data_IF_295859657309
#
_entry.id   IF_295859657309
#
_cell.length_a   1.000
_cell.length_b   1.000
_cell.length_c   1.000
_cell.angle_alpha   90.00
_cell.angle_beta   90.00
_cell.angle_gamma   90.00
#
_symmetry.space_group_name_H-M   'P 1'
#
loop_
_entity.id
_entity.type
_entity.pdbx_description
1 polymer ?
#
# COMPACT_ATOMS: atom_id res chain seq x y z
N UNK A 1 29.74 37.00 2.63
CA UNK A 1 28.75 36.56 1.65
C UNK A 1 28.87 35.39 1.89
N UNK A 2 27.45 34.62 1.85
CA UNK A 2 27.38 32.91 1.77
C UNK A 2 27.68 32.67 0.34
N UNK A 3 28.16 31.86 -0.04
CA UNK A 3 29.00 31.71 -1.19
C UNK A 3 27.09 31.27 -2.17
N UNK A 4 27.02 31.39 -3.55
CA UNK A 4 25.46 31.70 -4.03
C UNK A 4 25.43 29.97 -4.35
N UNK A 5 26.36 29.05 -3.73
CA UNK A 5 25.97 27.48 -4.12
C UNK A 5 25.12 27.10 -2.89
N UNK A 6 25.54 27.63 -1.19
CA UNK A 6 24.97 27.68 0.20
C UNK A 6 23.72 28.26 0.01
N UNK A 7 23.53 29.37 -0.70
CA UNK A 7 22.46 29.86 -0.66
C UNK A 7 20.92 29.28 -1.57
N UNK A 8 22.00 28.64 -2.95
CA UNK A 8 20.69 27.47 -3.14
C UNK A 8 20.35 26.42 -2.43
N UNK A 9 21.35 25.68 -1.92
CA UNK A 9 21.03 24.63 -0.73
C UNK A 9 20.19 24.84 0.09
N UNK A 10 20.06 26.19 1.06
CA UNK A 10 19.24 26.51 1.86
C UNK A 10 17.52 26.76 1.64
N UNK A 11 17.70 27.70 0.33
CA UNK A 11 16.81 27.64 -0.40
C UNK A 11 15.86 26.15 -0.80
N UNK A 12 16.65 25.18 -1.11
CA UNK A 12 15.89 24.09 -1.54
C UNK A 12 15.33 23.26 0.02
N UNK A 13 16.14 23.11 1.18
CA UNK A 13 16.06 23.39 2.59
C UNK A 13 14.56 24.04 3.14
N UNK A 14 14.53 25.13 2.29
CA UNK A 14 13.36 25.80 2.81
C UNK A 14 12.18 25.28 1.75
N UNK A 15 12.30 25.15 0.75
CA UNK A 15 10.97 24.47 -0.39
C UNK A 15 11.03 22.93 0.32
N UNK A 16 11.90 22.37 0.66
CA UNK A 16 11.51 20.67 0.89
C UNK A 16 10.78 21.18 2.44
N UNK A 17 11.12 22.00 3.16
CA UNK A 17 10.77 21.91 4.77
C UNK A 17 9.22 22.33 4.62
N UNK A 18 8.69 23.47 3.51
CA UNK A 18 7.17 23.49 3.57
C UNK A 18 6.58 22.23 2.83
N UNK A 19 7.12 21.81 1.50
CA UNK A 19 6.23 20.57 1.36
C UNK A 19 6.15 19.52 2.90
N UNK A 20 7.02 18.79 3.31
CA UNK A 20 7.44 18.39 4.35
C UNK A 20 6.03 19.05 5.68
N UNK A 21 6.11 20.42 5.81
CA UNK A 21 5.03 20.78 6.73
C UNK A 21 3.36 20.43 5.99
N UNK A 22 3.42 20.79 4.70
CA UNK A 22 2.25 20.49 4.11
C UNK A 22 1.57 18.78 4.57
N UNK A 23 2.56 18.02 4.16
CA UNK A 23 2.44 16.42 4.60
C UNK A 23 2.36 16.50 5.95
N UNK A 24 2.85 16.90 6.80
CA UNK A 24 2.56 16.75 8.09
C UNK A 24 1.14 16.64 8.77
N UNK A 25 0.47 18.13 7.94
CA UNK A 25 -0.60 18.78 8.16
C UNK A 25 -1.59 17.46 8.14
N UNK A 26 -1.61 17.23 6.56
CA UNK A 26 -2.56 16.10 5.86
C UNK A 26 -2.34 14.55 6.65
N UNK A 27 -1.25 14.41 7.23
CA UNK A 27 -0.86 12.85 7.87
C UNK A 27 -1.91 12.94 9.48
N UNK A 28 -1.57 14.50 9.98
CA UNK A 28 -2.03 14.42 11.09
C UNK A 28 -3.53 14.91 11.35
N UNK A 29 -3.87 15.02 10.17
CA UNK A 29 -5.92 15.09 10.07
C UNK A 29 -6.12 13.68 9.93
N UNK A 30 -5.09 12.92 8.93
CA UNK A 30 -5.67 11.56 9.05
C UNK A 30 -5.29 10.86 10.25
N UNK A 31 -4.61 11.06 11.18
CA UNK A 31 -4.68 9.86 12.73
C UNK A 31 -5.45 10.77 13.39
N UNK A 32 -6.24 12.04 13.54
CA UNK A 32 -7.66 12.39 14.05
C UNK A 32 -8.47 11.60 13.70
N UNK A 33 -8.31 11.77 12.57
CA UNK A 33 -9.85 11.23 11.49
C UNK A 33 -10.45 9.80 11.83
N UNK A 34 -9.02 8.97 11.38
CA UNK A 34 -8.79 7.53 11.73
C UNK A 34 -9.40 6.98 13.07
N UNK A 35 -8.19 7.80 13.76
CA UNK A 35 -8.66 7.97 15.57
C UNK A 35 -10.32 7.73 16.07
N UNK A 36 -10.91 8.97 15.66
CA UNK A 36 -12.32 9.01 15.70
C UNK A 36 -13.21 7.70 15.19
N UNK A 37 -13.35 7.51 13.83
CA UNK A 37 -13.58 6.49 13.19
C UNK A 37 -13.65 5.49 13.88
N UNK A 38 -12.42 5.06 14.52
CA UNK A 38 -12.39 3.49 15.63
C UNK A 38 -12.89 4.06 16.44
N UNK A 39 -13.14 4.62 17.37
CA UNK A 39 -13.83 5.03 18.44
C UNK A 39 -15.64 4.89 18.21
N UNK A 40 -15.81 5.70 16.83
CA UNK A 40 -16.96 5.45 16.69
C UNK A 40 -17.52 4.00 16.26
N UNK A 41 -16.59 3.37 15.31
CA UNK A 41 -16.74 2.04 15.38
C UNK A 41 -16.84 0.73 16.72
N UNK A 42 -16.23 1.38 17.86
CA UNK A 42 -16.01 0.46 18.83
C UNK A 42 -17.20 0.91 19.47
N UNK A 43 -17.90 2.11 19.61
CA UNK A 43 -19.23 2.05 20.56
C UNK A 43 -20.69 1.95 19.53
N UNK A 44 -20.44 1.12 18.29
CA UNK A 44 -21.51 -0.19 17.59
C UNK A 44 -22.13 -1.37 17.79
N UNK A 45 -23.06 -1.58 17.84
CA UNK A 45 -23.08 -2.82 18.48
C UNK A 45 -22.68 -3.85 17.19
N UNK A 46 -21.95 -5.02 17.61
CA UNK A 46 -20.87 -6.05 16.75
C UNK A 46 -22.12 -6.57 15.55
N UNK A 47 -23.86 -6.24 15.23
CA UNK A 47 -23.98 -6.70 14.30
C UNK A 47 -25.11 -5.49 13.89
N UNK A 48 -24.67 -3.86 13.73
CA UNK A 48 -24.99 -3.33 13.15
C UNK A 48 -24.69 -2.80 12.24
N UNK A 49 -23.69 -3.39 11.31
CA UNK A 49 -23.19 -3.17 10.12
C UNK A 49 -23.06 -4.43 9.73
N UNK A 50 -23.29 -5.23 8.91
CA UNK A 50 -22.54 -5.79 7.49
C UNK A 50 -22.80 -5.63 6.43
N UNK A 51 -21.70 -5.34 5.91
CA UNK A 51 -21.57 -4.87 4.57
C UNK A 51 -21.37 -6.46 4.08
N UNK A 52 -22.37 -6.70 2.78
CA UNK A 52 -21.77 -7.74 1.55
C UNK A 52 -21.47 -6.80 0.13
N UNK A 53 -20.45 -7.61 -0.15
CA UNK A 53 -20.28 -7.16 -1.82
C UNK A 53 -20.55 -8.58 -2.32
N UNK A 54 -21.66 -8.05 -3.59
CA UNK A 54 -21.93 -8.92 -4.65
C UNK A 54 -21.21 -8.00 -5.87
N UNK A 55 -20.81 -9.03 -6.08
CA UNK A 55 -20.04 -9.62 -7.63
C UNK A 55 -20.81 -10.58 -8.80
N UNK A 56 -20.97 -9.48 -10.06
CA UNK A 56 -21.12 -10.54 -10.86
C UNK A 56 -19.94 -10.95 -11.68
N UNK A 57 -20.04 -12.11 -12.23
CA UNK A 57 -18.28 -12.51 -13.30
C UNK A 57 -19.16 -13.40 -14.68
N UNK A 58 -19.06 -12.56 -15.59
CA UNK A 58 -19.57 -13.52 -16.74
C UNK A 58 -18.26 -13.83 -17.70
N UNK A 59 -18.03 -15.48 -17.52
CA UNK A 59 -16.74 -16.33 -18.41
C UNK A 59 -17.48 -16.50 -19.81
N UNK A 60 -17.35 -16.02 -21.08
CA UNK A 60 -17.10 -16.48 -22.43
C UNK A 60 -15.82 -17.44 -22.81
N UNK A 61 -16.54 -18.40 -23.48
CA UNK A 61 -15.66 -19.38 -24.04
C UNK A 61 -15.97 -19.56 -25.81
N UNK A 62 -15.06 -18.61 -26.78
CA UNK A 62 -15.81 -18.76 -28.17
C UNK A 62 -14.76 -20.58 -28.59
N UNK A 63 -15.91 -21.39 -28.70
CA UNK A 63 -15.24 -22.49 -29.69
C UNK A 63 -15.64 -22.07 -31.17
N UNK A 64 -15.56 -21.28 -31.85
CA UNK A 64 -15.35 -20.98 -32.68
C UNK A 64 -13.98 -20.63 -33.86
N UNK A 65 -13.43 -20.19 -32.74
CA UNK A 65 -12.18 -20.29 -32.78
C UNK A 65 -11.02 -21.65 -32.71
N UNK A 66 -11.85 -22.58 -32.59
CA UNK A 66 -10.87 -24.40 -32.93
C UNK A 66 -12.27 -24.55 -33.89
N UNK A 67 -12.85 -24.00 -34.75
CA UNK A 67 -13.34 -24.36 -36.15
C UNK A 67 -14.56 -25.59 -35.39
N UNK A 68 -14.72 -24.82 -34.31
CA UNK A 68 -16.37 -26.44 -33.89
C UNK A 68 -17.29 -25.57 -33.60
N UNK A 69 -18.11 -25.93 -33.83
CA UNK A 69 -19.81 -25.11 -33.95
C UNK A 69 -21.15 -26.63 -33.34
N UNK A 70 -21.56 -26.16 -32.74
CA UNK A 70 -22.69 -26.78 -31.66
C UNK A 70 -23.94 -26.68 -33.13
N UNK A 71 -24.28 -27.84 -32.98
CA UNK A 71 -25.65 -28.18 -33.12
C UNK A 71 -26.91 -27.91 -32.75
N UNK A 72 -28.23 -27.70 -32.60
CA UNK A 72 -29.09 -27.72 -31.56
C UNK A 72 -28.93 -28.78 -30.70
N UNK A 73 -29.18 -29.67 -31.21
CA UNK A 73 -29.21 -31.05 -29.95
C UNK A 73 -27.36 -30.93 -29.21
N UNK A 74 -26.57 -30.99 -30.22
CA UNK A 74 -25.38 -30.68 -29.08
C UNK A 74 -25.49 -29.53 -28.12
N UNK A 75 -26.05 -28.10 -28.46
CA UNK A 75 -25.87 -27.17 -27.60
C UNK A 75 -26.87 -28.14 -26.42
N UNK A 76 -27.97 -28.28 -26.40
CA UNK A 76 -28.59 -28.90 -25.12
C UNK A 76 -27.76 -29.87 -24.50
N UNK A 77 -27.53 -30.76 -25.04
CA UNK A 77 -26.42 -31.91 -24.34
C UNK A 77 -25.31 -30.95 -23.98
N UNK A 78 -24.79 -30.29 -24.36
CA UNK A 78 -23.34 -29.45 -23.73
C UNK A 78 -24.01 -28.63 -22.37
N UNK A 79 -25.07 -28.27 -22.58
CA UNK A 79 -26.04 -27.38 -21.35
C UNK A 79 -26.54 -28.44 -20.29
N UNK A 80 -26.98 -29.18 -20.46
CA UNK A 80 -27.00 -30.24 -19.66
C UNK A 80 -25.71 -30.90 -19.10
N UNK A 81 -24.71 -31.48 -19.55
CA UNK A 81 -23.07 -31.32 -18.91
C UNK A 81 -22.65 -30.24 -18.19
N UNK A 82 -22.74 -29.32 -18.85
CA UNK A 82 -22.35 -28.14 -17.75
C UNK A 82 -23.60 -28.03 -16.63
N UNK A 83 -24.29 -27.98 -16.65
CA UNK A 83 -25.18 -28.09 -15.92
C UNK A 83 -24.99 -29.02 -14.39
N UNK A 84 -24.85 -30.33 -14.62
CA UNK A 84 -24.43 -31.38 -13.53
C UNK A 84 -22.80 -30.97 -13.32
N UNK A 85 -22.21 -30.62 -14.08
CA UNK A 85 -20.33 -30.49 -13.32
C UNK A 85 -20.70 -29.25 -12.71
N UNK A 86 -21.32 -28.29 -12.68
CA UNK A 86 -21.74 -26.99 -12.08
C UNK A 86 -22.66 -26.72 -10.58
N UNK A 87 -23.41 -27.97 -10.85
CA UNK A 87 -24.78 -27.54 -9.63
C UNK A 87 -24.41 -27.57 -8.47
N UNK A 88 -23.20 -28.56 -7.95
CA UNK A 88 -22.37 -27.44 -6.63
C UNK A 88 -21.07 -27.19 -6.12
N UNK A 89 -20.93 -26.62 -7.74
CA UNK A 89 -19.45 -26.06 -7.69
C UNK A 89 -19.79 -24.79 -6.92
N UNK A 90 -18.96 -24.26 -5.77
CA UNK A 90 -18.04 -22.84 -5.72
C UNK A 90 -17.45 -22.57 -6.12
N UNK A 91 -16.85 -21.28 -6.40
CA UNK A 91 -15.82 -20.42 -7.03
C UNK A 91 -15.37 -19.92 -5.98
N UNK A 92 -14.44 -19.99 -5.09
CA UNK A 92 -13.88 -19.29 -4.21
C UNK A 92 -12.60 -18.30 -4.79
N UNK A 93 -12.55 -17.24 -4.51
CA UNK A 93 -12.06 -16.17 -5.17
C UNK A 93 -11.13 -15.04 -4.51
N UNK A 94 -10.32 -15.66 -3.55
CA UNK A 94 -9.81 -14.28 -2.99
C UNK A 94 -11.01 -14.17 -1.55
N UNK A 95 -12.31 -14.88 -1.06
CA UNK A 95 -12.90 -14.59 0.01
C UNK A 95 -14.33 -14.01 -0.59
N UNK A 96 -14.37 -14.11 -2.02
CA UNK A 96 -15.55 -14.22 -2.85
C UNK A 96 -15.72 -15.84 -2.87
N UNK A 97 -17.08 -16.28 -2.49
CA UNK A 97 -17.72 -17.40 -2.94
C UNK A 97 -18.63 -16.99 -3.68
N UNK A 98 -18.53 -17.36 -5.15
CA UNK A 98 -19.56 -17.27 -6.57
C UNK A 98 -20.40 -18.47 -6.70
N UNK A 99 -21.48 -18.52 -6.68
CA UNK A 99 -22.15 -19.99 -7.54
C UNK A 99 -22.45 -19.20 -9.10
N UNK A 100 -22.61 -20.48 -9.77
CA UNK A 100 -23.06 -20.21 -11.29
C UNK A 100 -24.38 -19.95 -11.37
N UNK A 101 -25.13 -19.21 -11.78
CA UNK A 101 -26.63 -18.30 -11.90
C UNK A 101 -27.54 -18.54 -12.81
N UNK A 102 -26.32 -19.08 -14.22
CA UNK A 102 -26.46 -19.05 -15.41
C UNK A 102 -25.99 -19.47 -16.32
N UNK A 103 -26.07 -20.18 -17.29
CA UNK A 103 -25.60 -21.19 -18.25
C UNK A 103 -26.08 -20.43 -19.43
N UNK A 104 -25.36 -20.29 -20.58
CA UNK A 104 -26.03 -20.01 -21.97
C UNK A 104 -25.15 -20.41 -22.71
N UNK A 105 -25.60 -21.45 -23.70
CA UNK A 105 -24.84 -21.79 -24.92
C UNK A 105 -25.85 -21.41 -25.93
N UNK A 106 -24.43 -21.51 -27.09
CA UNK A 106 -24.83 -20.50 -28.22
C UNK A 106 -24.13 -21.62 -29.36
N UNK A 107 -24.00 -21.19 -30.90
CA UNK A 107 -23.87 -22.01 -32.05
C UNK A 107 -22.28 -22.13 -31.99
N UNK A 108 -21.29 -20.88 -31.31
CA UNK A 108 -20.03 -20.71 -30.99
C UNK A 108 -19.37 -21.22 -29.52
N UNK A 109 -20.30 -21.34 -28.90
CA UNK A 109 -19.61 -21.53 -27.51
C UNK A 109 -20.21 -21.53 -26.17
N UNK A 110 -19.99 -21.06 -25.03
CA UNK A 110 -20.84 -20.95 -23.65
C UNK A 110 -20.73 -19.93 -23.19
N UNK A 111 -21.72 -19.39 -22.37
CA UNK A 111 -21.42 -18.34 -21.31
C UNK A 111 -21.54 -18.96 -19.80
N UNK A 112 -20.80 -18.45 -19.09
CA UNK A 112 -21.44 -18.64 -17.45
C UNK A 112 -21.17 -17.88 -16.57
N UNK A 113 -22.65 -17.49 -15.94
CA UNK A 113 -22.41 -15.95 -15.10
C UNK A 113 -22.46 -16.85 -13.99
N UNK A 114 -21.65 -16.18 -12.93
CA UNK A 114 -21.32 -16.66 -11.51
C UNK A 114 -21.68 -15.09 -10.53
N UNK A 115 -22.71 -15.36 -9.69
CA UNK A 115 -22.63 -14.47 -8.53
C UNK A 115 -22.26 -15.05 -7.63
N UNK A 116 -21.47 -13.55 -7.17
CA UNK A 116 -20.58 -14.45 -6.07
C UNK A 116 -21.18 -12.95 -4.48
N UNK A 117 -21.12 -13.57 -3.30
CA UNK A 117 -21.10 -12.93 -2.74
C UNK A 117 -20.05 -12.74 -1.69
N UNK A 118 -19.09 -11.58 -1.31
CA UNK A 118 -18.24 -11.92 -0.38
C UNK A 118 -19.08 -12.72 1.53
N UNK A 119 -18.24 -13.08 2.29
CA UNK A 119 -19.14 -13.22 3.31
C UNK A 119 -19.53 -12.01 4.54
N UNK A 120 -20.02 -11.17 5.37
CA UNK A 120 -20.26 -10.36 6.11
C UNK A 120 -19.02 -10.01 6.62
N UNK A 121 -18.44 -8.72 5.67
CA UNK A 121 -17.26 -8.26 6.74
C UNK A 121 -17.48 -7.67 7.81
N UNK A 122 -17.46 -8.43 9.39
CA UNK A 122 -17.13 -8.24 10.37
C UNK A 122 -16.94 -6.74 10.80
N UNK A 123 -17.72 -6.13 11.56
CA UNK A 123 -17.27 -5.01 12.65
C UNK A 123 -15.53 -4.94 13.06
N UNK A 124 -15.64 -6.26 13.54
CA UNK A 124 -14.29 -6.64 14.62
C UNK A 124 -13.05 -6.52 13.23
N UNK A 125 -13.15 -7.23 11.70
CA UNK A 125 -12.07 -7.05 10.83
C UNK A 125 -11.88 -5.80 10.31
N UNK A 126 -13.18 -4.35 10.43
CA UNK A 126 -12.90 -3.41 9.86
C UNK A 126 -12.25 -2.37 11.40
N UNK A 127 -12.44 -2.76 12.36
CA UNK A 127 -11.65 -2.22 13.65
C UNK A 127 -10.42 -2.46 14.05
N UNK A 128 -9.91 -3.69 13.36
CA UNK A 128 -8.26 -4.13 13.33
C UNK A 128 -7.79 -3.69 12.67
N UNK A 129 -8.57 -3.54 11.00
CA UNK A 129 -7.75 -3.17 10.12
C UNK A 129 -7.53 -1.38 10.21
N UNK A 130 -8.96 -0.57 10.97
CA UNK A 130 -8.52 0.84 11.11
C UNK A 130 -7.50 1.22 12.11
N UNK A 131 -7.07 0.22 13.35
CA UNK A 131 -5.89 0.45 13.92
C UNK A 131 -4.52 -0.10 13.35
N UNK A 132 -4.35 -0.95 12.54
CA UNK A 132 -3.46 -0.76 11.67
C UNK A 132 -3.09 0.28 11.01
N UNK A 133 -4.66 0.72 9.84
CA UNK A 133 -4.11 2.04 9.08
C UNK A 133 -3.53 3.23 10.31
N UNK A 134 -4.41 3.42 11.88
CA UNK A 134 -3.72 4.22 12.67
C UNK A 134 -2.21 4.14 12.89
N UNK A 135 -1.68 3.14 13.05
CA UNK A 135 -0.26 3.06 13.38
C UNK A 135 0.71 2.96 12.27
N UNK A 136 0.45 2.68 11.11
CA UNK A 136 1.14 2.82 9.59
C UNK A 136 0.45 4.96 9.93
N UNK A 137 0.03 5.47 9.91
CA UNK A 137 -0.17 6.88 10.02
C UNK A 137 0.90 7.43 11.01
N UNK A 138 0.76 7.22 12.37
CA UNK A 138 1.44 7.64 13.10
C UNK A 138 3.13 7.25 12.80
N UNK A 139 3.46 6.15 12.52
CA UNK A 139 5.34 6.06 11.89
C UNK A 139 5.51 6.71 10.65
N UNK A 140 4.44 7.14 9.87
CA UNK A 140 4.15 8.26 8.59
C UNK A 140 5.03 9.44 8.88
N UNK A 141 4.35 9.79 10.42
CA UNK A 141 4.23 10.68 10.75
C UNK A 141 5.66 11.38 12.10
N UNK A 142 5.98 10.05 12.37
CA UNK A 142 8.16 10.18 13.01
C UNK A 142 8.67 10.10 11.76
N UNK A 143 8.38 9.66 10.66
CA UNK A 143 9.22 9.84 9.35
C UNK A 143 9.11 10.90 9.00
N UNK A 144 8.23 11.59 8.96
CA UNK A 144 8.09 13.06 8.26
C UNK A 144 8.66 14.15 9.64
N UNK A 145 8.71 13.89 10.90
CA UNK A 145 9.54 15.02 11.48
C UNK A 145 11.23 14.81 11.65
N UNK A 146 11.20 13.42 11.07
CA UNK A 146 13.43 13.74 10.85
C UNK A 146 13.20 14.14 9.66
N UNK A 147 12.64 13.84 8.88
CA UNK A 147 13.06 14.37 7.25
C UNK A 147 12.73 16.16 7.20
N UNK A 148 11.47 16.64 8.38
CA UNK A 148 11.36 17.56 8.60
C UNK A 148 12.83 18.08 9.55
N UNK A 149 13.56 17.71 9.90
CA UNK A 149 14.42 18.31 10.92
C UNK A 149 15.30 17.95 9.93
N UNK A 150 15.58 17.04 8.93
CA UNK A 150 16.83 17.46 8.39
C UNK A 150 16.22 18.69 7.24
N UNK A 151 15.57 18.80 6.89
CA UNK A 151 15.44 20.24 5.68
C UNK A 151 15.45 21.52 6.76
N UNK A 152 15.15 21.43 8.22
CA UNK A 152 15.27 22.47 8.63
C UNK A 152 17.20 22.84 8.93
N UNK A 153 18.02 21.56 8.60
CA UNK A 153 19.44 21.65 9.35
C UNK A 153 20.09 22.19 7.65
N UNK A 154 19.30 21.80 6.77
CA UNK A 154 19.93 21.99 5.60
C UNK A 154 19.45 23.20 4.76
N UNK A 155 18.14 24.08 5.63
CA UNK A 155 18.09 25.69 5.71
C UNK A 155 18.82 26.30 6.23
N UNK A 156 19.22 25.76 7.43
CA UNK A 156 20.41 26.51 8.10
C UNK A 156 21.76 26.19 7.67
N UNK A 157 22.35 25.51 6.89
CA UNK A 157 23.15 24.82 7.33
C UNK A 157 24.71 26.33 6.74
N UNK A 158 25.41 25.72 6.76
CA UNK A 158 27.08 26.27 5.96
C UNK A 158 27.40 26.16 5.21
N UNK A 159 27.66 24.44 4.95
CA UNK A 159 28.12 23.56 4.52
C UNK A 159 26.79 22.29 4.20
N UNK A 160 26.54 21.58 3.02
CA UNK A 160 25.96 20.12 3.16
C UNK A 160 26.55 19.64 3.93
N UNK A 161 27.56 19.56 3.89
CA UNK A 161 28.51 18.45 4.77
C UNK A 161 28.69 18.71 6.16
N UNK A 162 27.79 19.64 6.58
CA UNK A 162 27.55 19.76 8.23
C UNK A 162 27.71 18.11 8.89
N UNK A 163 28.42 18.25 10.29
CA UNK A 163 27.93 16.96 11.60
C UNK A 163 26.20 17.30 11.50
N UNK A 164 25.85 18.31 11.78
CA UNK A 164 24.16 18.89 11.92
C UNK A 164 23.39 17.89 10.88
N UNK A 165 23.74 18.62 9.63
CA UNK A 165 22.85 17.95 8.61
C UNK A 165 23.08 16.33 8.42
N UNK A 166 24.31 15.90 8.52
CA UNK A 166 25.01 14.67 8.20
C UNK A 166 24.09 13.48 9.35
N UNK A 167 24.35 14.38 10.27
CA UNK A 167 23.66 13.61 12.01
C UNK A 167 21.97 13.56 11.14
N UNK A 168 21.24 14.44 11.00
CA UNK A 168 19.81 14.53 10.59
C UNK A 168 19.46 13.36 9.66
N UNK A 169 20.77 13.60 8.46
CA UNK A 169 20.17 12.86 7.45
C UNK A 169 20.24 10.96 8.06
N UNK A 170 21.50 11.10 9.12
CA UNK A 170 21.60 9.51 9.60
C UNK A 170 20.10 9.16 10.63
N UNK A 171 19.86 9.79 11.50
CA UNK A 171 18.11 9.75 11.88
C UNK A 171 17.38 9.46 10.67
N UNK A 172 17.06 10.01 9.65
CA UNK A 172 15.83 9.76 8.96
C UNK A 172 15.92 9.06 7.85
N UNK A 173 17.43 8.29 7.88
CA UNK A 173 17.50 7.24 6.92
C UNK A 173 16.89 5.84 8.32
N UNK A 174 17.38 5.78 9.20
CA UNK A 174 17.14 4.92 10.38
C UNK A 174 15.77 5.09 10.96
N UNK A 175 14.88 6.07 10.60
CA UNK A 175 14.12 6.11 10.82
C UNK A 175 12.82 5.71 9.62
N UNK A 176 13.67 5.49 8.54
CA UNK A 176 12.78 4.80 7.44
C UNK A 176 12.66 2.91 7.44
N UNK A 177 13.23 2.63 8.29
CA UNK A 177 13.58 1.34 8.51
C UNK A 177 12.45 0.51 9.08
N UNK A 178 11.73 1.23 10.13
CA UNK A 178 10.51 0.80 11.07
C UNK A 178 9.41 0.98 10.46
N UNK A 179 9.42 2.10 9.32
CA UNK A 179 8.42 2.44 8.63
C UNK A 179 7.91 1.23 7.32
N UNK A 180 8.93 0.78 6.84
CA UNK A 180 9.30 0.10 5.94
C UNK A 180 8.66 -1.22 6.48
N UNK A 181 9.22 -1.66 7.26
CA UNK A 181 8.01 -2.91 8.10
C UNK A 181 6.77 -3.14 8.39
N UNK A 182 6.47 -1.73 8.84
CA UNK A 182 5.44 -1.34 9.15
C UNK A 182 4.18 -1.08 7.77
N UNK A 183 5.12 -0.48 6.69
CA UNK A 183 3.89 -0.50 6.46
C UNK A 183 3.69 -1.57 5.02
N UNK A 184 4.73 -2.50 4.96
CA UNK A 184 4.64 -3.57 4.77
C UNK A 184 3.43 -4.47 5.34
N UNK A 185 3.68 -4.99 6.86
CA UNK A 185 2.76 -4.97 7.41
C UNK A 185 0.72 -4.44 7.45
N UNK A 186 0.65 -3.19 7.17
CA UNK A 186 -0.59 -2.67 6.93
C UNK A 186 -1.11 -3.21 5.26
N UNK A 187 -0.16 -3.00 4.30
CA UNK A 187 -0.49 -2.99 3.13
C UNK A 187 -1.07 -5.02 2.79
N UNK A 188 -0.25 -5.88 3.22
CA UNK A 188 -0.56 -7.28 3.92
C UNK A 188 -1.80 -7.38 4.63
N UNK A 189 -1.87 -6.31 5.21
CA UNK A 189 -3.59 -6.05 6.11
C UNK A 189 -4.91 -5.90 5.12
N UNK A 190 -4.09 -4.81 4.55
CA UNK A 190 -5.35 -4.34 3.62
C UNK A 190 -5.34 -5.19 2.52
N UNK A 191 -4.66 -5.86 1.69
CA UNK A 191 -5.22 -7.14 1.20
C UNK A 191 -5.75 -8.44 1.95
N UNK A 192 -5.41 -8.61 2.87
CA UNK A 192 -6.11 -9.50 4.18
C UNK A 192 -7.71 -9.22 4.20
N UNK A 193 -8.21 -7.80 4.34
CA UNK A 193 -9.26 -7.06 4.75
C UNK A 193 -10.52 -8.05 3.51
N UNK A 194 -10.07 -8.31 2.15
CA UNK A 194 -11.23 -8.57 1.57
C UNK A 194 -10.96 -10.55 1.32
N UNK A 195 -10.07 -11.46 2.11
CA UNK A 195 -9.85 -12.33 1.96
C UNK A 195 -10.45 -13.14 3.37
N UNK A 196 -10.54 -13.85 3.13
CA UNK A 196 -11.00 -15.12 4.57
C UNK A 196 -9.83 -15.53 5.32
N UNK A 197 -8.75 -15.40 4.54
CA UNK A 197 -7.42 -15.88 5.45
C UNK A 197 -6.48 -14.78 5.90
N UNK A 198 -6.17 -14.55 6.63
CA UNK A 198 -5.46 -13.93 7.54
C UNK A 198 -3.93 -14.67 7.18
N UNK A 199 -3.47 -14.52 5.74
CA UNK A 199 -2.10 -14.48 5.29
C UNK A 199 -1.17 -13.15 5.90
N UNK A 200 -0.76 -13.43 7.03
CA UNK A 200 0.18 -12.55 7.94
C UNK A 200 1.91 -12.95 6.53
N UNK A 201 1.66 -11.98 5.18
CA UNK A 201 2.64 -12.52 5.36
C UNK A 201 3.69 -11.10 4.95
N UNK A 202 4.76 -11.37 5.61
CA UNK A 202 5.66 -10.34 5.80
C UNK A 202 6.39 -10.02 4.76
N UNK A 203 6.42 -9.66 3.40
CA UNK A 203 6.98 -9.12 2.24
C UNK A 203 7.05 -8.08 1.84
N UNK A 204 7.97 -8.15 3.17
CA UNK A 204 9.42 -6.45 3.04
C UNK A 204 9.69 -6.94 1.15
N UNK A 205 8.76 -5.41 0.50
CA UNK A 205 8.77 -4.24 -0.48
C UNK A 205 10.31 -4.23 -0.35
N UNK A 206 11.04 -4.83 -1.55
CA UNK A 206 11.97 -4.83 -2.01
C UNK A 206 12.89 -3.50 -2.70
N UNK A 207 11.78 -2.79 -3.03
CA UNK A 207 11.89 -1.77 -3.56
C UNK A 207 12.03 -0.35 -2.09
N UNK A 208 11.39 -0.57 -1.31
CA UNK A 208 11.83 0.21 -0.24
C UNK A 208 12.95 -0.37 0.72
N UNK A 209 13.42 -1.39 0.32
CA UNK A 209 14.48 -1.84 1.20
C UNK A 209 15.77 -0.78 0.29
N UNK A 210 15.45 -1.28 -1.12
CA UNK A 210 16.43 -0.40 -2.15
C UNK A 210 16.52 0.84 -1.68
N UNK A 211 15.63 1.54 -1.59
CA UNK A 211 15.18 2.68 -0.94
C UNK A 211 15.70 3.24 0.57
N UNK A 212 15.66 2.82 0.88
CA UNK A 212 16.64 2.60 2.51
C UNK A 212 17.82 2.50 2.19
N UNK A 213 18.53 1.41 1.73
CA UNK A 213 19.96 1.23 1.10
C UNK A 213 20.63 2.30 0.58
N UNK A 214 20.01 3.18 -0.41
CA UNK A 214 20.59 4.04 -1.40
C UNK A 214 20.34 5.87 -0.17
N UNK A 215 19.15 5.63 1.11
CA UNK A 215 19.73 6.78 1.83
C UNK A 215 20.44 6.87 2.67
N UNK A 216 21.11 4.89 3.28
CA UNK A 216 21.94 5.58 4.01
C UNK A 216 23.15 5.40 3.21
N UNK A 217 23.74 5.08 2.07
CA UNK A 217 24.78 5.11 1.37
C UNK A 217 24.80 6.39 1.07
N UNK A 218 23.93 7.31 0.39
CA UNK A 218 24.19 8.63 0.16
C UNK A 218 24.45 9.50 1.76
N UNK A 219 23.68 9.14 3.05
CA UNK A 219 24.66 9.52 4.19
C UNK A 219 25.76 9.66 4.23
N UNK A 220 26.87 8.21 3.85
CA UNK A 220 28.07 7.56 4.55
C UNK A 220 28.75 8.41 3.04
N UNK A 221 28.36 8.57 2.30
CA UNK A 221 28.99 9.33 1.01
C UNK A 221 28.92 11.28 1.75
N UNK A 222 28.51 11.31 2.28
CA UNK A 222 28.21 12.88 2.29
C UNK A 222 28.97 12.79 4.05
N UNK A 223 29.11 11.85 4.97
CA UNK A 223 30.05 11.50 5.99
C UNK A 223 31.22 11.65 5.37
N UNK A 224 31.68 10.87 4.23
CA UNK A 224 33.06 10.88 3.76
C UNK A 224 33.58 12.22 3.29
N UNK A 225 32.45 12.86 2.66
CA UNK A 225 32.67 14.02 2.22
C UNK A 225 33.12 15.06 3.03
N UNK A 226 32.48 15.12 4.31
CA UNK A 226 32.58 15.94 5.07
C UNK A 226 34.44 15.78 5.44
N UNK A 227 34.58 14.73 5.83
CA UNK A 227 36.12 14.12 6.11
C UNK A 227 36.96 14.90 5.21
N UNK A 228 37.09 14.70 3.70
CA UNK A 228 37.53 15.15 2.36
C UNK A 228 38.00 16.43 3.02
N UNK A 229 36.69 16.97 2.88
CA UNK A 229 36.67 18.99 3.18
C UNK A 229 37.57 19.16 4.21
N UNK A 230 37.58 18.57 5.32
CA UNK A 230 38.54 18.52 6.86
C UNK A 230 40.11 18.72 6.01
N UNK A 231 40.48 17.52 5.54
CA UNK A 231 41.19 17.41 5.10
C UNK A 231 42.36 18.34 4.11
N UNK A 232 41.63 18.71 3.22
CA UNK A 232 41.55 19.76 1.99
C UNK A 232 41.79 20.75 2.96
N UNK A 233 41.35 21.59 3.96
CA UNK A 233 41.04 22.58 4.74
C UNK A 233 42.38 22.59 5.39
N UNK A 234 42.64 21.85 5.90
CA UNK A 234 44.20 21.36 6.82
C UNK A 234 45.54 21.50 5.89
N UNK A 235 45.50 21.17 4.18
CA UNK A 235 46.54 21.14 3.71
C UNK A 235 46.72 22.77 3.20
N UNK A 236 46.21 23.72 3.45
CA UNK A 236 46.04 25.15 3.05
C UNK A 236 46.81 25.99 3.59
#
# INVERSE_FOLDING_TARGET
MKPEAVVKINNMGKVAGIITLIAKIFVGIGIAGVLIATIALAALPKDFVKATVRTGATIYVDMSQFGNSFSKEGQKEMKESLTKVVENSTIDMNGITAKISNIEVDDKGFSLDADGQTEAISLKKISVFMIGAWINLIVTMVTLWFIGALCKAIKNCDSPFSEEVIRKMKHFAYSLIPWCVISSVANSAMSSFWSDRWDFNLAVDGNMVVVVLVVLALTYIFQYGAVLQQESDETL
#
